data_IF_844754647448
#
_entry.id   IF_844754647448
#
_cell.length_a   1.000
_cell.length_b   1.000
_cell.length_c   1.000
_cell.angle_alpha   90.00
_cell.angle_beta   90.00
_cell.angle_gamma   90.00
#
_symmetry.space_group_name_H-M   'P 1'
#
loop_
_entity.id
_entity.type
_entity.pdbx_description
1 polymer ?
#
# COMPACT_ATOMS: atom_id res chain seq x y z
N UNK A 1 -18.96 -11.94 22.74
CA UNK A 1 -18.97 -10.84 22.61
C UNK A 1 -17.75 -10.55 22.13
N UNK A 2 -17.81 -10.88 20.67
CA UNK A 2 -16.16 -10.75 19.46
C UNK A 2 -16.07 -9.27 19.23
N UNK A 3 -14.69 -8.89 19.75
CA UNK A 3 -14.50 -7.82 19.51
C UNK A 3 -13.88 -7.42 17.77
N UNK A 4 -15.18 -7.17 16.89
CA UNK A 4 -14.76 -6.73 15.40
C UNK A 4 -13.49 -5.50 15.63
N UNK A 5 -12.05 -5.46 15.79
CA UNK A 5 -11.08 -4.70 15.68
C UNK A 5 -11.48 -3.91 14.40
N UNK A 6 -11.78 -2.87 14.23
CA UNK A 6 -12.24 -2.21 13.34
C UNK A 6 -10.89 -1.36 12.61
N UNK A 7 -10.88 -2.36 11.08
CA UNK A 7 -9.64 -2.33 10.54
C UNK A 7 -9.80 -0.75 9.95
N UNK A 8 -8.59 -0.06 9.95
CA UNK A 8 -8.36 1.67 9.73
C UNK A 8 -7.78 1.07 8.20
N UNK A 9 -8.64 1.50 7.29
CA UNK A 9 -8.14 1.62 5.94
C UNK A 9 -7.02 3.42 5.70
N UNK A 10 -5.87 2.67 5.38
CA UNK A 10 -4.88 4.17 5.11
C UNK A 10 -5.56 4.39 3.94
N UNK A 11 -6.26 5.52 3.39
CA UNK A 11 -6.75 6.23 2.51
C UNK A 11 -5.68 7.23 2.36
N UNK A 12 -4.96 7.76 1.34
CA UNK A 12 -4.37 9.52 1.38
C UNK A 12 -5.59 10.42 1.26
N UNK A 13 -5.44 11.90 1.79
CA UNK A 13 -6.67 12.01 1.42
C UNK A 13 -6.33 13.40 -0.06
N UNK A 14 -5.11 12.75 -0.80
CA UNK A 14 -5.10 13.08 -1.94
C UNK A 14 -4.63 12.65 -3.21
N UNK A 15 -4.68 12.57 -4.17
CA UNK A 15 -4.40 11.55 -5.47
C UNK A 15 -2.70 11.84 -5.66
N UNK A 16 -1.79 10.94 -5.83
CA UNK A 16 -0.58 10.60 -5.80
C UNK A 16 -0.11 11.86 -7.27
N UNK A 17 -0.72 11.77 -8.08
CA UNK A 17 -0.21 13.29 -9.15
C UNK A 17 -0.81 14.37 -8.50
N UNK A 18 -1.37 14.82 -7.53
CA UNK A 18 -1.83 16.20 -6.79
C UNK A 18 -0.89 16.38 -5.97
N UNK A 19 0.10 15.28 -5.24
CA UNK A 19 1.29 15.47 -4.20
C UNK A 19 2.73 15.39 -4.71
N UNK A 20 2.97 15.63 -5.98
CA UNK A 20 3.97 15.64 -7.39
C UNK A 20 4.23 17.07 -6.65
N UNK A 21 5.36 17.42 -6.28
CA UNK A 21 6.55 18.89 -6.79
C UNK A 21 6.77 18.83 -7.52
N UNK A 22 6.90 19.87 -8.89
CA UNK A 22 7.94 19.91 -9.84
C UNK A 22 8.78 21.64 -9.54
N UNK A 23 10.31 21.13 -8.86
CA UNK A 23 10.87 22.19 -8.40
C UNK A 23 11.58 23.28 -9.54
N UNK A 24 10.86 22.90 -10.56
CA UNK A 24 11.38 23.60 -12.29
C UNK A 24 10.14 24.74 -12.08
N UNK A 25 9.43 24.92 -11.57
CA UNK A 25 8.30 25.64 -11.31
C UNK A 25 8.58 26.97 -10.45
N UNK A 26 7.98 28.11 -10.57
CA UNK A 26 8.51 29.33 -9.49
C UNK A 26 7.55 29.01 -8.16
N UNK A 27 6.46 28.51 -8.37
CA UNK A 27 5.53 28.15 -7.63
C UNK A 27 6.03 27.55 -6.85
N UNK A 28 6.17 26.10 -7.13
CA UNK A 28 7.09 25.20 -6.13
C UNK A 28 7.70 25.33 -5.98
N UNK A 29 8.78 26.38 -6.34
CA UNK A 29 10.56 26.21 -5.61
C UNK A 29 10.18 27.26 -4.46
N UNK A 30 9.10 28.63 -4.58
CA UNK A 30 8.83 29.11 -3.73
C UNK A 30 8.39 28.22 -2.36
N UNK A 31 7.12 27.42 -2.76
CA UNK A 31 6.55 26.56 -1.63
C UNK A 31 8.19 26.07 -0.95
N UNK A 32 8.92 25.14 -1.65
CA UNK A 32 9.91 24.68 -1.38
C UNK A 32 10.93 25.24 -0.58
N UNK A 33 11.31 26.19 -1.06
CA UNK A 33 11.92 27.13 -0.08
C UNK A 33 11.46 27.50 1.54
N UNK A 34 10.17 28.04 1.44
CA UNK A 34 9.03 27.60 2.54
C UNK A 34 8.94 26.80 3.50
N UNK A 35 9.44 25.35 3.11
CA UNK A 35 8.36 24.12 3.73
C UNK A 35 9.69 23.61 4.31
N UNK A 36 9.35 23.48 5.90
CA UNK A 36 9.89 22.67 7.13
C UNK A 36 10.66 21.83 6.66
N UNK A 37 11.77 21.51 6.61
CA UNK A 37 12.88 20.69 6.11
C UNK A 37 13.07 19.45 7.29
N UNK A 38 13.39 18.75 7.33
CA UNK A 38 13.76 17.62 8.11
C UNK A 38 15.49 17.70 8.44
N UNK A 39 15.54 18.02 9.85
CA UNK A 39 17.00 18.29 10.06
C UNK A 39 17.56 17.03 10.39
N UNK A 40 19.16 17.08 10.71
CA UNK A 40 20.13 16.11 10.68
C UNK A 40 19.74 15.07 11.82
N UNK A 41 18.82 14.94 12.68
CA UNK A 41 18.08 14.52 13.80
C UNK A 41 17.77 12.99 12.93
N UNK A 42 16.90 12.97 11.46
CA UNK A 42 16.98 11.55 10.66
C UNK A 42 18.45 10.81 10.15
N UNK A 43 18.63 12.00 9.59
CA UNK A 43 20.03 11.90 8.84
C UNK A 43 20.83 13.14 7.93
N UNK A 44 22.02 13.40 7.64
CA UNK A 44 22.94 14.40 7.26
C UNK A 44 22.50 13.93 5.77
N UNK A 45 21.87 14.79 4.84
CA UNK A 45 21.41 15.17 3.68
C UNK A 45 22.95 15.15 3.19
N UNK A 46 23.41 16.44 3.28
CA UNK A 46 24.96 17.04 3.02
C UNK A 46 26.14 16.61 3.41
N UNK A 47 26.03 15.34 4.16
CA UNK A 47 27.04 14.31 4.18
C UNK A 47 27.45 13.59 3.23
N UNK A 48 28.55 13.20 2.64
CA UNK A 48 29.30 12.02 1.90
C UNK A 48 28.42 10.50 2.29
N UNK A 49 28.28 9.70 1.09
CA UNK A 49 27.90 8.37 1.29
C UNK A 49 29.18 7.73 2.54
N UNK A 50 28.39 7.06 3.11
CA UNK A 50 29.42 5.99 3.67
C UNK A 50 29.75 4.76 3.08
N UNK A 51 31.59 4.29 3.25
CA UNK A 51 31.42 3.08 2.83
C UNK A 51 30.88 1.91 2.77
N UNK A 52 30.67 1.19 1.91
CA UNK A 52 30.21 -0.44 1.99
C UNK A 52 29.17 0.12 1.34
N UNK A 53 28.58 -1.36 1.55
CA UNK A 53 26.73 -1.40 1.17
C UNK A 53 25.54 -1.02 1.74
N UNK A 54 24.71 -0.34 1.33
CA UNK A 54 23.61 -0.01 1.43
C UNK A 54 22.47 -1.16 2.19
N UNK A 55 22.86 -1.63 3.85
CA UNK A 55 22.00 -2.33 4.40
C UNK A 55 20.51 -2.60 4.23
N UNK A 56 19.95 -3.98 4.64
CA UNK A 56 18.56 -4.06 4.63
C UNK A 56 17.64 -4.08 3.59
N UNK A 57 18.61 -3.93 1.93
CA UNK A 57 17.88 -4.18 0.70
C UNK A 57 18.32 -4.80 -0.18
N UNK A 58 17.09 -4.82 -1.43
CA UNK A 58 17.40 -5.57 -1.95
C UNK A 58 17.90 -5.09 -3.65
N UNK A 59 17.59 -3.53 -3.34
CA UNK A 59 18.36 -2.86 -4.42
C UNK A 59 19.18 -1.67 -3.89
N UNK A 60 20.46 -1.90 -3.38
CA UNK A 60 21.28 -1.04 -3.27
C UNK A 60 21.65 -0.07 -3.80
N UNK A 61 22.05 -0.24 -5.12
CA UNK A 61 22.38 0.72 -6.29
C UNK A 61 21.27 1.93 -6.45
N UNK A 62 20.19 1.85 -5.86
CA UNK A 62 19.30 2.95 -5.78
C UNK A 62 18.96 4.34 -4.58
N UNK A 63 20.23 3.66 -3.67
CA UNK A 63 19.81 3.90 -2.60
C UNK A 63 21.71 4.58 -1.75
N UNK A 64 21.17 5.31 -0.95
CA UNK A 64 22.45 6.58 -0.47
C UNK A 64 22.82 5.07 0.86
N UNK A 65 24.00 5.13 1.23
CA UNK A 65 24.93 4.22 2.66
C UNK A 65 24.88 5.86 3.44
N UNK A 66 24.20 5.81 4.43
CA UNK A 66 24.05 7.52 5.61
C UNK A 66 24.27 6.81 6.84
N UNK A 67 24.32 8.03 7.29
CA UNK A 67 25.15 7.51 9.04
C UNK A 67 23.34 8.24 9.23
N UNK A 68 22.73 7.23 9.66
CA UNK A 68 21.40 8.04 10.78
C UNK A 68 21.51 8.48 12.04
N UNK A 69 20.64 9.74 11.93
CA UNK A 69 20.64 10.73 13.32
C UNK A 69 20.23 9.98 14.38
N UNK A 70 20.14 10.79 15.19
CA UNK A 70 19.77 10.38 16.88
C UNK A 70 17.74 9.97 16.53
N UNK A 71 17.16 10.32 15.70
CA UNK A 71 15.60 10.54 15.73
C UNK A 71 15.65 8.76 15.13
N UNK A 72 16.13 8.33 14.59
CA UNK A 72 16.52 6.59 14.29
C UNK A 72 16.72 5.80 14.99
N UNK A 73 16.81 6.07 16.15
CA UNK A 73 17.45 5.35 17.55
C UNK A 73 16.94 5.51 18.75
N UNK A 74 15.96 6.92 18.57
CA UNK A 74 15.38 7.17 19.83
C UNK A 74 13.68 6.56 20.12
N UNK A 75 13.43 5.94 21.69
CA UNK A 75 12.72 5.05 22.02
C UNK A 75 11.98 6.02 22.49
N UNK A 76 12.57 7.23 23.09
CA UNK A 76 11.58 7.67 24.61
C UNK A 76 10.49 8.50 24.30
N UNK A 77 10.03 8.72 23.26
CA UNK A 77 8.88 9.06 22.98
C UNK A 77 8.02 8.02 22.43
N UNK A 78 6.66 7.69 23.15
CA UNK A 78 5.97 6.53 23.45
C UNK A 78 4.48 6.87 22.01
N UNK A 79 4.32 8.15 22.04
CA UNK A 79 3.27 8.88 21.17
C UNK A 79 3.97 8.41 19.71
N UNK A 80 5.02 8.27 19.64
CA UNK A 80 5.66 8.21 17.76
C UNK A 80 5.55 6.54 17.97
N UNK A 81 5.45 5.78 18.78
CA UNK A 81 5.45 4.31 18.53
C UNK A 81 3.83 3.40 17.96
N UNK A 82 2.75 4.19 17.55
CA UNK A 82 1.66 3.80 17.32
C UNK A 82 1.55 2.56 16.73
N UNK A 83 0.32 1.32 17.31
CA UNK A 83 -0.11 0.21 16.96
C UNK A 83 -0.53 0.15 15.68
N UNK A 84 -1.19 1.38 14.91
CA UNK A 84 -1.64 1.39 13.79
C UNK A 84 -1.11 2.86 12.98
N UNK A 85 0.29 2.43 12.55
CA UNK A 85 0.49 3.59 12.08
C UNK A 85 0.20 3.72 10.92
N UNK A 86 -0.05 5.42 10.39
CA UNK A 86 -0.29 5.89 9.39
C UNK A 86 0.92 5.61 8.36
N UNK A 87 0.28 5.49 6.77
CA UNK A 87 1.81 5.61 5.94
C UNK A 87 0.80 6.28 4.50
N UNK A 88 1.44 7.48 4.39
CA UNK A 88 1.25 7.84 2.53
C UNK A 88 2.34 7.67 2.24
N UNK A 89 1.71 7.19 0.91
CA UNK A 89 3.10 6.75 -0.02
C UNK A 89 4.27 7.60 -0.33
N UNK A 90 5.37 7.28 -0.52
CA UNK A 90 6.47 8.18 -1.07
C UNK A 90 6.10 8.26 -2.66
N UNK A 91 6.22 9.84 -3.06
CA UNK A 91 5.89 10.84 -4.80
C UNK A 91 7.46 10.76 -5.11
N UNK A 92 7.32 10.92 -6.65
CA UNK A 92 9.00 11.62 -6.76
C UNK A 92 8.96 13.03 -6.88
N UNK A 93 10.39 13.39 -5.91
CA UNK A 93 10.65 14.69 -5.85
C UNK A 93 11.07 14.59 -4.28
N UNK A 94 12.07 15.64 -3.40
CA UNK A 94 12.01 15.15 -2.00
C UNK A 94 11.11 15.61 -1.17
N UNK A 95 9.74 16.82 -2.20
CA UNK A 95 8.64 17.17 -1.11
C UNK A 95 7.65 16.75 -1.38
N UNK A 96 6.45 16.69 -0.80
CA UNK A 96 4.97 16.30 -1.47
C UNK A 96 4.14 17.72 -1.02
N UNK A 97 2.92 17.60 -1.41
CA UNK A 97 2.32 18.36 -1.53
C UNK A 97 1.13 17.84 -0.32
N UNK A 98 0.74 18.46 0.71
CA UNK A 98 -0.35 17.96 1.17
C UNK A 98 -1.67 18.63 1.06
N UNK A 99 -3.22 18.29 1.48
CA UNK A 99 -4.36 18.79 1.62
C UNK A 99 -4.67 19.79 1.55
N UNK A 100 -3.80 20.43 2.94
CA UNK A 100 -3.70 21.91 2.79
C UNK A 100 -3.10 23.13 2.35
N UNK A 101 -2.51 22.48 1.20
CA UNK A 101 -1.60 22.90 0.12
C UNK A 101 0.04 23.60 0.33
N UNK A 102 0.32 22.98 1.66
CA UNK A 102 1.90 23.36 1.87
C UNK A 102 2.44 22.46 1.57
N UNK A 103 3.81 21.79 1.64
CA UNK A 103 4.57 21.04 1.22
C UNK A 103 5.65 20.24 2.75
N UNK A 104 5.44 18.74 2.58
CA UNK A 104 6.02 17.98 3.51
C UNK A 104 7.18 17.31 3.34
N UNK A 105 8.13 17.49 3.70
CA UNK A 105 9.69 17.17 3.43
C UNK A 105 9.61 15.08 3.68
N UNK A 106 10.06 14.13 2.45
CA UNK A 106 9.74 13.01 2.70
C UNK A 106 10.56 12.23 3.22
N UNK A 107 11.54 12.89 4.07
CA UNK A 107 12.72 12.21 4.82
C UNK A 107 12.06 11.54 5.91
N UNK A 108 10.98 12.23 6.44
CA UNK A 108 10.24 12.25 7.66
C UNK A 108 9.86 10.98 7.64
N UNK A 109 9.34 10.49 6.68
CA UNK A 109 8.73 8.91 6.12
C UNK A 109 10.28 7.85 6.01
N UNK A 110 10.95 8.23 5.84
CA UNK A 110 12.33 7.36 5.86
C UNK A 110 12.57 6.69 7.27
N UNK A 111 11.67 6.82 8.58
CA UNK A 111 12.24 6.33 9.67
C UNK A 111 10.56 6.20 10.03
N UNK A 112 10.08 5.24 10.27
CA UNK A 112 9.20 4.31 10.77
C UNK A 112 9.43 3.50 11.86
N UNK A 113 8.78 4.46 13.05
CA UNK A 113 7.99 3.81 14.45
C UNK A 113 7.18 3.37 14.17
N UNK A 114 6.90 2.26 15.26
CA UNK A 114 5.68 1.63 15.28
C UNK A 114 5.89 0.37 16.42
N UNK A 115 4.50 0.10 17.34
CA UNK A 115 4.70 -0.75 18.35
C UNK A 115 3.77 -2.38 17.65
N UNK A 116 4.39 -3.09 17.61
CA UNK A 116 4.33 -4.82 17.18
C UNK A 116 3.32 -5.15 17.70
N UNK A 117 2.90 -6.62 16.65
CA UNK A 117 1.45 -7.43 17.41
C UNK A 117 1.48 -7.71 18.80
N UNK A 118 3.14 -8.11 19.56
CA UNK A 118 3.39 -8.36 21.03
C UNK A 118 3.53 -6.86 22.25
N UNK A 119 3.63 -5.93 20.85
CA UNK A 119 3.92 -4.82 22.24
C UNK A 119 5.29 -4.08 22.20
N UNK A 120 6.00 -4.89 21.68
CA UNK A 120 7.33 -4.22 21.51
C UNK A 120 7.38 -3.14 20.61
N UNK A 121 8.05 -1.71 21.35
CA UNK A 121 8.51 -0.90 20.32
C UNK A 121 9.64 -1.56 18.71
N UNK A 122 9.24 -0.93 17.96
CA UNK A 122 10.24 -1.16 16.53
C UNK A 122 10.30 0.35 15.75
N UNK A 123 11.62 0.37 15.23
CA UNK A 123 12.13 1.85 14.62
C UNK A 123 12.67 0.82 13.73
N UNK A 124 12.33 1.37 12.31
CA UNK A 124 12.77 0.75 10.52
C UNK A 124 13.26 2.03 10.03
N UNK A 125 14.29 1.99 9.56
CA UNK A 125 15.00 2.98 8.86
C UNK A 125 15.16 2.19 7.28
N UNK A 126 15.08 3.33 6.39
CA UNK A 126 14.99 3.10 5.37
C UNK A 126 15.83 4.06 4.56
N UNK A 127 16.78 3.37 3.86
CA UNK A 127 18.02 4.25 3.45
C UNK A 127 17.47 5.44 1.92
N UNK A 128 18.00 6.68 1.85
CA UNK A 128 17.31 7.53 1.54
C UNK A 128 18.27 7.09 -0.27
N UNK A 129 17.03 7.42 -1.23
CA UNK A 129 17.12 7.20 -2.38
C UNK A 129 18.33 8.06 -3.00
N UNK A 130 19.36 7.30 -3.72
CA UNK A 130 20.31 8.35 -4.67
C UNK A 130 19.60 9.31 -5.39
N UNK A 131 18.31 9.40 -6.04
CA UNK A 131 17.35 10.31 -6.93
C UNK A 131 15.99 10.51 -6.39
N UNK A 132 15.70 11.49 -5.96
CA UNK A 132 14.13 11.61 -5.30
C UNK A 132 13.35 11.19 -6.25
N UNK A 133 13.90 11.68 -7.26
CA UNK A 133 12.87 11.78 -8.59
C UNK A 133 12.63 10.50 -9.07
N UNK A 134 13.62 9.68 -8.57
CA UNK A 134 13.37 8.01 -9.23
C UNK A 134 12.19 7.19 -8.85
N UNK A 135 11.62 7.47 -9.70
CA UNK A 135 9.77 6.05 -9.90
C UNK A 135 10.20 4.88 -9.29
N UNK A 136 11.70 4.26 -9.46
CA UNK A 136 11.72 2.95 -9.28
C UNK A 136 12.40 2.78 -7.70
N UNK A 137 13.05 3.71 -7.29
CA UNK A 137 13.52 4.04 -6.08
C UNK A 137 12.12 4.65 -4.96
N UNK A 138 11.32 4.87 -5.11
CA UNK A 138 9.94 5.61 -4.54
C UNK A 138 9.48 4.27 -4.49
N UNK A 139 8.83 3.33 -5.32
CA UNK A 139 8.29 1.89 -5.79
C UNK A 139 8.57 1.12 -4.54
N UNK A 140 10.13 0.75 -5.06
CA UNK A 140 11.04 0.03 -3.73
C UNK A 140 10.94 0.57 -1.97
N UNK A 141 10.69 2.02 -1.90
CA UNK A 141 10.17 2.19 -0.38
C UNK A 141 9.35 2.16 -0.44
N UNK A 142 8.23 2.36 -1.08
CA UNK A 142 6.65 2.30 -0.72
C UNK A 142 6.58 0.84 -0.52
N UNK A 143 6.64 0.22 -1.43
CA UNK A 143 6.93 -1.82 -1.05
C UNK A 143 7.53 -2.21 0.30
N UNK A 144 8.67 -1.92 0.84
CA UNK A 144 9.24 -1.81 1.61
C UNK A 144 8.69 -1.57 3.16
N UNK A 145 8.26 -0.25 3.38
CA UNK A 145 7.14 0.48 4.22
C UNK A 145 6.25 -0.78 4.49
N UNK A 146 5.54 -0.72 2.95
CA UNK A 146 3.94 -1.45 3.44
C UNK A 146 4.63 -3.25 3.96
N UNK A 147 5.46 -3.40 3.80
CA UNK A 147 6.16 -5.32 4.61
C UNK A 147 6.42 -4.50 5.86
N UNK A 148 7.28 -3.83 6.32
CA UNK A 148 7.51 -3.39 7.51
C UNK A 148 6.27 -3.26 8.23
N UNK A 149 5.20 -2.13 7.94
CA UNK A 149 4.06 -2.03 8.63
C UNK A 149 3.12 -3.62 8.50
N UNK A 150 3.00 -4.05 7.59
CA UNK A 150 2.34 -5.21 7.68
C UNK A 150 2.58 -6.59 8.50
N UNK A 151 3.85 -7.00 8.06
CA UNK A 151 4.41 -7.83 9.54
C UNK A 151 4.55 -7.55 10.55
N UNK A 152 4.77 -6.66 11.29
CA UNK A 152 4.71 -6.52 12.57
C UNK A 152 3.48 -5.50 12.96
N UNK A 153 2.45 -4.97 12.39
CA UNK A 153 1.52 -4.65 12.82
C UNK A 153 -0.09 -5.54 12.43
N UNK A 154 -1.33 -5.20 12.86
CA UNK A 154 -2.21 -5.71 11.57
C UNK A 154 -2.98 -4.61 10.75
N UNK A 155 -2.09 -3.17 11.05
CA UNK A 155 -2.69 -3.00 9.58
C UNK A 155 -3.06 -3.32 8.25
N UNK A 156 -3.88 -3.02 7.43
CA UNK A 156 -3.76 -3.40 5.68
C UNK A 156 -3.89 -1.92 5.23
N UNK A 157 -3.18 -2.23 4.07
CA UNK A 157 -3.18 -1.03 3.08
C UNK A 157 -3.88 -1.24 2.04
N UNK A 158 -4.63 -2.53 1.85
CA UNK A 158 -6.05 -3.13 1.32
C UNK A 158 -7.00 -3.18 1.56
N UNK A 159 -8.10 -2.86 1.15
CA UNK A 159 -9.35 -3.65 1.81
C UNK A 159 -9.30 -4.96 1.70
N UNK A 160 -9.88 -5.75 2.57
CA UNK A 160 -10.13 -7.38 2.47
C UNK A 160 -10.96 -7.90 1.39
N UNK A 161 -10.25 -8.31 -0.04
CA UNK A 161 -11.18 -8.80 -0.87
C UNK A 161 -12.02 -9.72 -0.46
N UNK A 162 -13.06 -9.77 -0.34
CA UNK A 162 -14.01 -10.97 -0.12
C UNK A 162 -13.78 -11.83 -1.36
N UNK A 163 -13.55 -13.40 -0.84
CA UNK A 163 -13.32 -14.26 -1.39
C UNK A 163 -14.62 -14.68 -2.52
N UNK A 164 -14.15 -15.27 -3.50
CA UNK A 164 -15.51 -15.49 -4.53
C UNK A 164 -16.19 -17.16 -3.47
N UNK A 165 -17.37 -17.05 -3.71
CA UNK A 165 -17.84 -18.33 -2.53
C UNK A 165 -18.39 -19.25 -3.90
N UNK A 166 -18.88 -20.33 -3.42
CA UNK A 166 -19.46 -21.69 -4.09
C UNK A 166 -20.13 -20.99 -5.63
N UNK A 167 -21.06 -20.70 -4.28
CA UNK A 167 -22.37 -19.89 -5.69
C UNK A 167 -22.22 -18.97 -6.37
N UNK A 168 -21.29 -18.30 -6.03
CA UNK A 168 -20.54 -17.05 -7.11
C UNK A 168 -19.85 -17.85 -8.36
N UNK A 169 -19.11 -18.92 -7.72
CA UNK A 169 -18.30 -19.37 -8.89
C UNK A 169 -18.95 -20.63 -10.08
N UNK A 170 -19.83 -20.76 -9.36
CA UNK A 170 -21.09 -21.63 -9.90
C UNK A 170 -21.53 -21.14 -11.40
N UNK A 171 -22.18 -19.45 -10.55
CA UNK A 171 -22.53 -19.05 -11.52
C UNK A 171 -21.65 -18.07 -12.84
N UNK A 172 -20.42 -17.69 -12.20
CA UNK A 172 -18.96 -17.40 -13.59
C UNK A 172 -19.15 -19.04 -14.24
N UNK A 173 -19.02 -19.83 -13.79
CA UNK A 173 -18.65 -21.26 -14.70
C UNK A 173 -19.89 -21.45 -15.30
N UNK A 174 -20.85 -20.71 -15.17
CA UNK A 174 -22.32 -21.26 -16.01
C UNK A 174 -22.63 -19.83 -17.25
N UNK A 175 -21.73 -18.80 -16.97
CA UNK A 175 -21.68 -17.63 -17.95
C UNK A 175 -20.31 -17.59 -18.42
N UNK A 176 -19.40 -18.30 -18.58
CA UNK A 176 -18.44 -18.28 -19.65
C UNK A 176 -18.40 -19.67 -20.53
N UNK A 177 -18.11 -18.81 -21.71
CA UNK A 177 -18.02 -20.50 -22.65
C UNK A 177 -16.63 -20.18 -23.37
N UNK A 178 -15.90 -21.38 -23.09
CA UNK A 178 -14.65 -21.48 -23.12
C UNK A 178 -13.46 -20.55 -22.61
N UNK A 179 -13.87 -20.73 -21.39
CA UNK A 179 -13.16 -19.57 -20.54
C UNK A 179 -13.27 -18.21 -20.34
N UNK A 180 -14.22 -17.66 -21.60
CA UNK A 180 -14.11 -16.19 -21.45
C UNK A 180 -15.51 -16.00 -21.45
N UNK A 181 -16.01 -14.81 -20.78
CA UNK A 181 -17.59 -14.55 -20.47
C UNK A 181 -18.65 -14.15 -21.76
N UNK A 182 -19.52 -15.17 -22.27
CA UNK A 182 -20.68 -15.12 -23.36
C UNK A 182 -20.79 -13.85 -23.85
N UNK A 183 -21.08 -12.91 -22.83
CA UNK A 183 -21.56 -11.69 -23.52
C UNK A 183 -20.58 -10.69 -23.38
N UNK A 184 -19.41 -11.06 -23.34
CA UNK A 184 -18.35 -10.14 -23.05
C UNK A 184 -18.17 -9.52 -21.73
N UNK A 185 -17.35 -9.11 -21.45
CA UNK A 185 -16.68 -8.20 -19.99
C UNK A 185 -17.88 -7.65 -19.31
N UNK A 186 -18.05 -6.65 -19.79
CA UNK A 186 -18.98 -5.92 -19.39
C UNK A 186 -20.50 -5.86 -19.26
N UNK A 187 -21.10 -6.61 -19.87
CA UNK A 187 -22.47 -7.38 -18.94
C UNK A 187 -22.03 -8.42 -18.43
N UNK A 188 -21.45 -9.16 -18.13
CA UNK A 188 -20.55 -10.06 -17.35
C UNK A 188 -20.45 -9.44 -15.90
N UNK A 189 -19.80 -8.30 -16.03
CA UNK A 189 -20.02 -7.81 -14.39
C UNK A 189 -20.96 -6.99 -13.66
N UNK A 190 -21.74 -6.64 -14.87
CA UNK A 190 -23.04 -6.10 -14.66
C UNK A 190 -24.01 -7.21 -13.97
N UNK A 191 -24.34 -8.01 -14.71
CA UNK A 191 -25.36 -9.66 -14.68
C UNK A 191 -24.48 -10.31 -13.21
N UNK A 192 -23.02 -10.16 -13.11
CA UNK A 192 -22.87 -10.41 -11.72
C UNK A 192 -23.10 -9.82 -10.22
N UNK A 193 -22.60 -8.40 -10.77
CA UNK A 193 -23.27 -7.42 -9.32
C UNK A 193 -25.00 -7.44 -9.19
N UNK A 194 -25.87 -7.57 -10.29
CA UNK A 194 -27.33 -7.91 -10.36
C UNK A 194 -27.24 -8.89 -9.39
N UNK A 195 -26.61 -9.84 -9.54
CA UNK A 195 -26.94 -11.31 -8.95
C UNK A 195 -26.57 -11.49 -7.41
N UNK A 196 -25.26 -10.65 -7.53
CA UNK A 196 -24.78 -11.00 -6.11
C UNK A 196 -24.66 -9.75 -4.46
N UNK A 197 -24.91 -8.38 -5.42
CA UNK A 197 -24.20 -7.60 -4.78
C UNK A 197 -25.35 -7.21 -3.83
N UNK A 198 -25.05 -7.11 -2.36
CA UNK A 198 -26.05 -6.46 -1.56
C UNK A 198 -26.55 -7.90 -0.67
N UNK A 199 -26.75 -9.01 -1.50
CA UNK A 199 -27.13 -10.06 -1.31
C UNK A 199 -26.71 -10.91 -0.26
N UNK A 200 -27.45 -11.62 0.76
CA UNK A 200 -26.66 -12.64 1.73
C UNK A 200 -26.48 -13.75 1.11
N UNK A 201 -25.41 -14.78 1.10
CA UNK A 201 -24.81 -15.75 0.44
C UNK A 201 -24.99 -16.81 1.53
N UNK A 202 -25.29 -18.43 1.74
CA UNK A 202 -25.05 -19.08 2.27
C UNK A 202 -23.85 -19.19 2.91
N UNK A 203 -23.62 -19.64 3.91
CA UNK A 203 -22.27 -20.10 4.63
C UNK A 203 -21.18 -18.73 4.23
N UNK A 204 -22.07 -17.46 4.66
CA UNK A 204 -21.08 -16.43 4.56
C UNK A 204 -21.13 -15.16 5.29
N UNK A 205 -20.51 -14.73 5.88
CA UNK A 205 -20.82 -13.44 6.82
C UNK A 205 -21.03 -12.23 6.24
N UNK A 206 -22.69 -11.46 6.01
CA UNK A 206 -22.32 -10.02 5.74
C UNK A 206 -23.25 -10.36 4.22
N UNK A 207 -23.27 -9.11 3.41
CA UNK A 207 -24.15 -9.14 2.33
C UNK A 207 -22.32 -9.01 0.82
N UNK A 208 -22.60 -9.54 -0.51
CA UNK A 208 -21.82 -9.69 -0.81
C UNK A 208 -21.18 -8.06 -1.83
N UNK A 209 -20.14 -8.14 -1.56
CA UNK A 209 -19.69 -6.53 -2.19
C UNK A 209 -19.69 -6.43 -4.14
N UNK A 210 -20.04 -5.33 -4.16
CA UNK A 210 -19.94 -4.89 -5.69
C UNK A 210 -18.70 -5.35 -5.81
N UNK A 211 -18.19 -6.64 -7.43
CA UNK A 211 -17.24 -7.13 -7.94
C UNK A 211 -17.02 -5.94 -9.45
N UNK A 212 -15.43 -5.55 -9.13
CA UNK A 212 -14.96 -4.78 -10.73
C UNK A 212 -14.86 -5.83 -11.41
N UNK A 213 -14.90 -5.21 -12.85
CA UNK A 213 -13.81 -6.01 -14.25
C UNK A 213 -12.66 -6.73 -13.34
N UNK A 214 -11.88 -5.87 -12.93
CA UNK A 214 -10.46 -6.49 -12.68
C UNK A 214 -10.56 -6.95 -11.56
N UNK A 215 -11.58 -7.34 -10.80
CA UNK A 215 -11.54 -8.54 -9.72
C UNK A 215 -11.94 -9.77 -10.45
N UNK A 216 -12.91 -9.99 -11.46
CA UNK A 216 -13.44 -11.12 -11.86
C UNK A 216 -12.45 -11.52 -13.09
N UNK A 217 -11.91 -10.63 -13.95
CA UNK A 217 -10.75 -11.28 -14.40
C UNK A 217 -10.14 -11.89 -13.72
N UNK A 218 -9.33 -11.08 -13.03
CA UNK A 218 -8.57 -12.06 -11.96
C UNK A 218 -9.01 -13.63 -11.36
N UNK A 219 -10.10 -13.65 -10.96
CA UNK A 219 -10.90 -14.96 -10.55
C UNK A 219 -11.08 -15.56 -11.74
N UNK A 220 -11.67 -15.50 -13.09
CA UNK A 220 -11.31 -16.11 -14.23
C UNK A 220 -10.26 -16.75 -15.04
N UNK A 221 -8.87 -15.47 -14.78
CA UNK A 221 -7.31 -16.32 -15.02
C UNK A 221 -6.92 -16.77 -13.94
N UNK A 222 -7.13 -16.91 -12.75
CA UNK A 222 -6.65 -17.33 -12.25
C UNK A 222 -7.21 -19.00 -11.46
N UNK A 223 -8.27 -19.26 -12.61
CA UNK A 223 -9.39 -20.40 -12.40
C UNK A 223 -9.02 -21.15 -13.85
N UNK A 224 -8.77 -20.28 -14.52
CA UNK A 224 -9.29 -20.90 -16.11
C UNK A 224 -9.30 -22.10 -16.47
N UNK A 225 -8.20 -23.18 -16.10
CA UNK A 225 -8.40 -24.51 -16.25
C UNK A 225 -9.43 -25.45 -15.76
N UNK A 226 -9.90 -24.71 -14.65
CA UNK A 226 -10.55 -25.19 -14.21
C UNK A 226 -12.54 -25.06 -14.42
N UNK A 227 -12.17 -23.44 -14.99
CA UNK A 227 -13.82 -23.26 -15.43
C UNK A 227 -13.47 -24.00 -16.99
N UNK A 228 -12.91 -23.79 -17.82
CA UNK A 228 -12.61 -24.47 -19.16
C UNK A 228 -13.12 -26.17 -18.80
N UNK A 229 -12.98 -26.82 -17.77
CA UNK A 229 -13.20 -28.54 -17.59
C UNK A 229 -14.42 -28.68 -16.96
N UNK A 230 -15.39 -27.55 -16.61
CA UNK A 230 -16.26 -27.18 -16.40
C UNK A 230 -16.53 -27.50 -14.68
N UNK A 231 -15.44 -27.07 -14.26
CA UNK A 231 -15.41 -27.63 -12.64
C UNK A 231 -15.42 -26.03 -11.44
N UNK A 232 -15.73 -26.07 -11.06
CA UNK A 232 -15.76 -25.20 -9.82
C UNK A 232 -14.13 -25.09 -8.63
N UNK A 233 -13.72 -24.12 -9.31
CA UNK A 233 -12.77 -24.17 -7.61
C UNK A 233 -12.83 -24.30 -6.18
N UNK A 234 -12.01 -25.20 -5.24
CA UNK A 234 -12.41 -25.26 -4.10
C UNK A 234 -11.73 -24.24 -3.82
N UNK A 235 -12.23 -23.61 -2.50
CA UNK A 235 -11.94 -22.45 -1.76
C UNK A 235 -10.99 -23.57 -0.62
N UNK A 236 -10.08 -23.19 -0.02
CA UNK A 236 -9.24 -23.69 0.50
C UNK A 236 -9.72 -22.62 1.98
N UNK A 237 -10.63 -23.88 2.97
CA UNK A 237 -11.74 -23.37 3.64
C UNK A 237 -11.10 -21.70 4.69
N UNK A 238 -11.88 -20.94 5.02
CA UNK A 238 -11.70 -19.93 5.77
C UNK A 238 -11.63 -20.44 7.26
#
# INVERSE_FOLDING_TARGET
VHNSAQLSLATPGLKRNDRMVDAGKAEDAALIAAAIKAGDEYYDSDASDLPGDVKETSRPDLFRNVKWGSYATDFSNDAEFPREPEFSQFVPGRFERLPDGTLADQKKKLVVKLTDKVGNKRIFTNPPPRDWNSQEAMSSLNKRTVQQIRRNTNVRFREVVLPYVSEERRWILANLTNGKPTKGWKSFVEDFNKEFEGKKVAGVSGVRPARTHSSLTKEVDRFGEFYAKGQVPKTKGA
#
